data_IF_980096227641
#
_entry.id   IF_980096227641
#
_cell.length_a   1.000
_cell.length_b   1.000
_cell.length_c   1.000
_cell.angle_alpha   90.00
_cell.angle_beta   90.00
_cell.angle_gamma   90.00
#
_symmetry.space_group_name_H-M   'P 1'
#
loop_
_entity.id
_entity.type
_entity.pdbx_description
1 polymer ?
#
# COMPACT_ATOMS: atom_id res chain seq x y z
N UNK A 1 4.39 -11.52 28.75
CA UNK A 1 4.65 -11.47 27.32
C UNK A 1 5.57 -10.44 26.95
N UNK A 2 6.59 -10.80 26.42
CA UNK A 2 7.42 -10.99 26.04
C UNK A 2 7.22 -9.47 24.83
N UNK A 3 7.20 -8.12 24.89
CA UNK A 3 7.56 -7.41 23.92
C UNK A 3 7.95 -7.54 22.75
N UNK A 4 7.95 -7.92 21.77
CA UNK A 4 9.35 -8.01 20.23
C UNK A 4 9.13 -6.66 20.07
N UNK A 5 10.04 -5.78 19.08
CA UNK A 5 9.98 -4.96 18.23
C UNK A 5 9.01 -5.53 17.25
N UNK A 6 8.78 -6.75 16.55
CA UNK A 6 7.61 -7.15 15.82
C UNK A 6 6.67 -7.14 16.02
N UNK A 7 5.99 -7.70 17.27
CA UNK A 7 4.69 -7.53 17.99
C UNK A 7 4.31 -6.22 18.04
N UNK A 8 5.46 -5.45 18.37
CA UNK A 8 4.97 -3.34 18.37
C UNK A 8 4.47 -3.39 16.67
N UNK A 9 5.55 -3.35 16.02
CA UNK A 9 4.95 -3.09 14.44
C UNK A 9 3.94 -3.29 13.94
N UNK A 10 3.68 -4.60 14.26
CA UNK A 10 2.41 -5.70 13.73
C UNK A 10 1.24 -4.89 14.19
N UNK A 11 1.03 -4.53 15.49
CA UNK A 11 0.43 -3.64 16.60
C UNK A 11 0.16 -2.38 16.04
N UNK A 12 0.98 -1.64 15.96
CA UNK A 12 1.12 -0.34 15.06
C UNK A 12 0.42 -0.11 13.70
N UNK A 13 0.95 -1.50 12.79
CA UNK A 13 0.27 -1.04 11.21
C UNK A 13 -0.64 -1.53 11.57
N UNK A 14 -1.30 -2.53 12.36
CA UNK A 14 -2.71 -2.78 12.03
C UNK A 14 -3.54 -1.89 12.87
N UNK A 15 -2.91 -0.98 13.79
CA UNK A 15 -3.91 0.05 14.15
C UNK A 15 -4.18 1.52 12.65
N UNK A 16 -3.16 1.28 12.03
CA UNK A 16 -2.54 2.42 10.88
C UNK A 16 -3.52 1.89 10.22
N UNK A 17 -3.88 0.33 9.97
CA UNK A 17 -4.89 -0.04 8.50
C UNK A 17 -6.51 -0.09 8.94
N UNK A 18 -6.72 -1.31 10.40
CA UNK A 18 -7.94 -0.97 10.75
C UNK A 18 -8.68 0.26 11.44
N UNK A 19 -8.03 1.26 11.73
CA UNK A 19 -8.73 2.22 12.13
C UNK A 19 -8.95 3.81 10.73
N UNK A 20 -8.03 3.39 9.88
CA UNK A 20 -8.67 4.07 8.69
C UNK A 20 -10.19 3.88 8.01
N UNK A 21 -10.36 2.07 8.07
CA UNK A 21 -11.87 2.49 7.46
C UNK A 21 -12.94 2.90 8.57
N UNK A 22 -12.34 2.76 9.92
CA UNK A 22 -13.59 3.34 11.16
C UNK A 22 -13.18 5.01 10.95
N UNK A 23 -12.52 5.74 10.77
CA UNK A 23 -11.75 7.18 10.87
C UNK A 23 -12.65 7.65 9.28
N UNK A 24 -12.27 6.92 8.45
CA UNK A 24 -12.82 7.03 6.93
C UNK A 24 -14.57 6.90 7.15
N UNK A 25 -15.40 6.09 7.79
CA UNK A 25 -16.62 5.56 7.92
C UNK A 25 -17.13 6.90 8.82
N UNK A 26 -16.35 7.52 10.33
CA UNK A 26 -16.99 8.86 11.10
C UNK A 26 -16.17 9.78 10.05
N UNK A 27 -15.61 10.20 9.52
CA UNK A 27 -15.36 11.10 8.27
C UNK A 27 -16.84 10.90 6.79
N UNK A 28 -17.04 10.37 6.59
CA UNK A 28 -17.79 10.21 5.66
C UNK A 28 -19.57 10.53 6.47
N UNK A 29 -19.63 10.51 7.43
CA UNK A 29 -20.92 10.42 8.20
C UNK A 29 -20.93 12.37 8.72
N UNK A 30 -20.15 13.26 8.35
CA UNK A 30 -19.66 14.54 8.98
C UNK A 30 -20.22 14.89 7.42
N UNK A 31 -21.12 15.21 7.39
CA UNK A 31 -22.41 16.05 6.43
C UNK A 31 -22.67 17.12 6.38
N UNK A 32 -22.36 17.46 7.47
CA UNK A 32 -23.14 18.98 8.12
C UNK A 32 -22.17 20.10 7.08
N UNK A 33 -22.82 21.29 6.93
CA UNK A 33 -21.71 22.24 6.36
C UNK A 33 -20.88 22.77 7.54
N UNK A 34 -21.12 23.10 8.59
CA UNK A 34 -20.40 23.81 9.48
C UNK A 34 -19.18 22.32 10.15
N UNK A 35 -19.53 21.12 9.71
CA UNK A 35 -18.35 20.41 10.01
C UNK A 35 -17.30 20.42 8.63
N UNK A 36 -17.34 21.27 7.50
CA UNK A 36 -16.70 20.65 6.58
C UNK A 36 -15.28 21.14 6.63
N UNK A 37 -14.93 22.46 7.46
CA UNK A 37 -13.50 22.82 8.16
C UNK A 37 -12.97 21.65 8.85
N UNK A 38 -14.12 20.75 9.65
CA UNK A 38 -13.55 19.85 10.69
C UNK A 38 -13.09 18.16 10.00
N UNK A 39 -13.95 18.13 8.90
CA UNK A 39 -14.03 16.93 7.88
C UNK A 39 -12.52 16.82 7.15
N UNK A 40 -12.36 18.25 6.61
CA UNK A 40 -11.11 18.55 5.87
C UNK A 40 -9.69 18.21 6.35
N UNK A 41 -9.72 18.51 7.40
CA UNK A 41 -8.70 18.32 8.95
C UNK A 41 -8.18 16.93 9.28
N UNK A 42 -9.32 16.15 9.16
CA UNK A 42 -9.33 15.15 9.85
C UNK A 42 -8.71 14.20 8.19
N UNK A 43 -9.56 14.22 7.56
CA UNK A 43 -9.18 13.61 6.01
C UNK A 43 -7.94 14.22 5.64
N UNK A 44 -7.14 15.49 5.97
CA UNK A 44 -5.58 15.59 5.47
C UNK A 44 -4.81 14.72 6.57
N UNK A 45 -5.17 14.82 8.15
CA UNK A 45 -3.85 14.36 8.76
C UNK A 45 -4.34 12.71 8.90
N UNK A 46 -5.32 11.90 8.45
CA UNK A 46 -5.28 10.65 8.50
C UNK A 46 -4.33 10.21 7.17
N UNK A 47 -4.79 11.16 6.20
CA UNK A 47 -3.74 10.50 4.91
C UNK A 47 -2.12 11.09 5.34
N UNK A 48 -1.66 12.05 5.93
CA UNK A 48 -0.60 12.22 6.20
C UNK A 48 0.05 11.06 7.26
N UNK A 49 -0.76 10.78 8.12
CA UNK A 49 -0.03 9.61 8.87
C UNK A 49 -0.10 8.41 8.11
N UNK A 50 -1.06 8.32 7.45
CA UNK A 50 -1.08 6.64 6.47
C UNK A 50 0.18 6.73 5.45
N UNK A 51 0.29 7.88 4.77
CA UNK A 51 1.99 7.77 4.29
C UNK A 51 3.13 7.97 4.97
N UNK A 52 2.73 8.59 6.09
CA UNK A 52 4.62 8.76 6.90
C UNK A 52 4.29 7.16 7.88
N UNK A 53 3.51 6.28 7.67
CA UNK A 53 3.84 5.19 8.35
C UNK A 53 4.26 4.16 7.20
N UNK A 54 3.60 4.12 6.16
CA UNK A 54 3.94 3.47 4.63
C UNK A 54 5.51 3.91 4.18
N UNK A 55 5.73 4.99 4.48
CA UNK A 55 7.13 5.47 4.31
C UNK A 55 7.81 4.70 5.29
N UNK A 56 7.58 5.32 6.56
CA UNK A 56 8.95 4.34 7.64
C UNK A 56 8.67 3.00 7.64
N UNK A 57 7.57 1.98 7.13
CA UNK A 57 7.64 0.54 6.84
C UNK A 57 8.47 0.19 5.71
N UNK A 58 8.68 1.30 4.92
CA UNK A 58 9.52 0.76 3.49
C UNK A 58 10.67 1.08 3.80
N UNK A 59 11.06 2.30 4.79
CA UNK A 59 12.62 2.09 5.17
C UNK A 59 12.98 1.05 5.88
N UNK A 60 12.17 0.74 6.62
CA UNK A 60 12.17 -0.36 8.03
C UNK A 60 12.71 -1.54 7.13
N UNK A 61 11.64 -2.06 5.94
CA UNK A 61 12.05 -2.99 5.15
C UNK A 61 13.46 -2.87 4.23
N UNK A 62 13.67 -1.84 3.57
CA UNK A 62 14.77 -1.94 2.86
C UNK A 62 15.99 -2.16 3.97
N UNK A 63 15.96 -1.62 4.94
CA UNK A 63 17.00 -2.37 6.01
C UNK A 63 16.98 -3.36 6.54
N UNK A 64 16.02 -4.01 5.97
CA UNK A 64 16.11 -5.63 6.73
C UNK A 64 16.00 -5.63 8.18
N UNK A 65 15.39 -4.80 8.26
CA UNK A 65 14.67 -4.37 10.09
C UNK A 65 13.06 -5.33 10.12
N UNK A 66 11.82 -5.63 8.99
CA UNK A 66 11.07 -5.95 9.12
C UNK A 66 11.15 -7.07 8.17
N UNK A 67 10.19 -8.49 8.11
CA UNK A 67 10.45 -9.51 7.47
C UNK A 67 9.43 -9.03 5.99
N UNK A 68 9.62 -9.73 5.22
CA UNK A 68 9.21 -9.30 3.94
C UNK A 68 7.00 -9.92 3.89
N UNK A 69 6.97 -10.80 5.06
CA UNK A 69 5.43 -11.00 5.23
C UNK A 69 4.76 -9.44 5.52
N UNK A 70 5.51 -8.65 6.52
CA UNK A 70 4.81 -7.72 6.53
C UNK A 70 4.38 -6.82 5.89
N UNK A 71 5.62 -6.40 4.44
CA UNK A 71 5.21 -5.98 2.82
C UNK A 71 4.18 -6.20 2.63
N UNK A 72 3.91 -8.11 2.28
CA UNK A 72 3.10 -8.63 2.06
C UNK A 72 1.52 -7.96 2.48
N UNK A 73 1.59 -8.07 3.68
CA UNK A 73 0.60 -7.51 4.50
C UNK A 73 -0.32 -6.66 4.19
N UNK A 74 0.71 -5.16 4.20
CA UNK A 74 0.30 -3.63 3.71
C UNK A 74 -0.20 -4.05 2.54
N UNK A 75 0.45 -4.12 1.28
CA UNK A 75 -0.10 -4.44 0.20
C UNK A 75 -1.22 -5.24 0.16
N UNK A 76 -1.52 -6.14 0.69
CA UNK A 76 -2.95 -7.38 0.28
C UNK A 76 -3.62 -6.21 1.28
N UNK A 77 -3.72 -5.31 2.84
CA UNK A 77 -4.38 -4.27 2.98
C UNK A 77 -4.79 -3.48 2.16
N UNK A 78 -4.02 -2.74 1.66
CA UNK A 78 -4.21 -1.46 0.55
C UNK A 78 -4.76 -2.33 -0.74
N UNK A 79 -4.75 -2.95 -0.91
CA UNK A 79 -5.19 -4.12 -2.33
C UNK A 79 -6.94 -4.68 -1.71
N UNK A 80 -7.11 -4.44 -0.42
CA UNK A 80 -8.47 -5.09 0.02
C UNK A 80 -9.60 -3.95 -0.27
N UNK A 81 -10.49 -5.22 -0.83
CA UNK A 81 -11.93 -4.54 -1.06
C UNK A 81 -12.94 -4.32 0.02
N UNK A 82 -13.05 -3.35 1.25
CA UNK A 82 -13.83 -3.56 2.10
C UNK A 82 -15.27 -3.14 1.55
N UNK A 83 -16.13 -4.27 1.30
CA UNK A 83 -17.53 -4.16 0.61
C UNK A 83 -18.02 -3.27 -1.29
N UNK A 84 -16.83 -2.87 -1.25
CA UNK A 84 -16.52 -2.21 -2.53
C UNK A 84 -15.73 -3.16 -3.33
N UNK A 85 -16.17 -3.11 -4.69
CA UNK A 85 -15.24 -4.17 -5.43
C UNK A 85 -14.08 -3.53 -5.49
N UNK A 86 -13.55 -2.25 -5.77
CA UNK A 86 -12.91 -1.19 -6.06
C UNK A 86 -12.12 -0.56 -4.72
N UNK A 87 -11.39 -0.68 -4.84
CA UNK A 87 -10.25 0.00 -3.03
C UNK A 87 -10.52 1.38 -3.65
N UNK A 88 -9.84 2.43 -2.42
CA UNK A 88 -10.14 3.19 -2.70
C UNK A 88 -8.97 4.08 -3.34
N UNK A 89 -9.56 5.64 -4.15
CA UNK A 89 -8.18 5.73 -4.95
C UNK A 89 -6.91 6.39 -4.08
N UNK A 90 -7.26 6.81 -2.66
CA UNK A 90 -6.07 6.87 -1.69
C UNK A 90 -5.26 5.54 -1.10
N UNK A 91 -5.97 4.78 -0.87
CA UNK A 91 -5.28 3.52 -0.92
C UNK A 91 -4.62 3.19 -2.29
N UNK A 92 -4.86 3.19 -3.19
CA UNK A 92 -4.20 2.81 -4.78
C UNK A 92 -3.29 3.70 -5.18
N UNK A 93 -3.31 5.10 -4.30
CA UNK A 93 -1.90 5.96 -4.49
C UNK A 93 -1.08 5.54 -3.47
N UNK A 94 -1.43 5.58 -2.02
CA UNK A 94 -0.48 5.04 -1.36
C UNK A 94 0.20 4.10 -1.63
N UNK A 95 -0.34 3.09 -2.23
CA UNK A 95 0.28 1.55 -2.87
C UNK A 95 0.79 1.49 -3.78
N UNK A 96 0.73 2.78 -4.50
CA UNK A 96 1.66 3.04 -5.82
C UNK A 96 2.91 3.57 -5.23
N UNK A 97 2.86 4.24 -4.27
CA UNK A 97 4.18 4.91 -3.68
C UNK A 97 5.08 4.43 -2.93
N UNK A 98 4.11 3.09 -2.46
CA UNK A 98 4.65 2.15 -1.29
C UNK A 98 5.97 1.43 -2.21
N UNK A 99 4.89 0.93 -3.25
CA UNK A 99 5.85 0.12 -4.34
C UNK A 99 7.04 0.64 -4.82
N UNK A 100 6.87 2.12 -5.65
CA UNK A 100 7.83 2.61 -5.86
C UNK A 100 9.22 2.87 -5.21
N UNK A 101 8.47 2.94 -3.99
CA UNK A 101 10.15 2.61 -2.91
C UNK A 101 10.64 1.17 -2.97
N UNK A 102 9.44 0.26 -2.00
CA UNK A 102 9.64 -0.83 -1.41
C UNK A 102 10.22 -1.87 -3.25
N UNK A 103 9.73 -1.70 -4.30
CA UNK A 103 9.39 -2.99 -5.04
C UNK A 103 10.50 -3.42 -5.28
N UNK A 104 11.77 -2.90 -6.03
CA UNK A 104 12.59 -3.44 -6.64
C UNK A 104 13.43 -4.59 -5.36
N UNK A 105 13.56 -4.69 -4.60
CA UNK A 105 13.70 -5.39 -3.02
C UNK A 105 12.44 -6.54 -2.87
N UNK A 106 11.26 -6.48 -2.55
CA UNK A 106 9.52 -6.49 -2.35
C UNK A 106 9.66 -8.08 -3.77
N UNK A 107 10.01 -7.49 -4.77
CA UNK A 107 9.80 -8.32 -6.26
C UNK A 107 11.30 -9.55 -6.22
N UNK A 108 12.42 -9.40 -5.88
CA UNK A 108 13.02 -10.47 -5.57
C UNK A 108 14.07 -10.29 -7.09
N UNK A 109 14.75 -8.85 -6.95
CA UNK A 109 16.17 -8.68 -7.89
C UNK A 109 17.14 -9.30 -7.01
N UNK A 110 17.20 -11.03 -7.61
CA UNK A 110 18.12 -11.81 -6.91
C UNK A 110 19.27 -11.82 -6.11
N UNK A 111 18.41 -11.81 -5.01
CA UNK A 111 19.43 -12.39 -4.27
C UNK A 111 19.01 -13.68 -3.74
N UNK A 112 20.39 -14.05 -3.15
CA UNK A 112 21.07 -15.80 -3.25
C UNK A 112 20.02 -16.25 -2.26
N UNK A 113 19.10 -15.81 -1.88
CA UNK A 113 18.06 -16.33 -0.48
C UNK A 113 17.28 -17.57 -1.20
N UNK A 114 17.45 -18.94 -1.53
CA UNK A 114 16.88 -19.73 -1.36
C UNK A 114 15.76 -20.07 -2.41
N UNK A 115 15.73 -20.43 -3.70
CA UNK A 115 15.04 -20.85 -4.44
C UNK A 115 13.59 -21.52 -4.41
N UNK A 116 13.51 -22.14 -3.28
CA UNK A 116 12.14 -22.59 -3.12
C UNK A 116 10.76 -21.04 -2.54
N UNK A 117 11.76 -20.29 -1.59
CA UNK A 117 11.12 -19.23 -1.09
C UNK A 117 10.67 -18.04 -1.43
N UNK A 118 11.85 -17.97 -2.97
CA UNK A 118 12.03 -17.38 -3.92
C UNK A 118 10.85 -17.23 -4.88
N UNK A 119 10.48 -18.56 -5.14
CA UNK A 119 9.16 -18.63 -6.08
C UNK A 119 7.83 -18.26 -5.75
N UNK A 120 7.45 -18.91 -4.28
CA UNK A 120 6.48 -18.30 -3.85
C UNK A 120 5.85 -17.19 -3.57
N UNK A 121 7.32 -16.15 -3.10
CA UNK A 121 7.16 -14.53 -3.38
C UNK A 121 6.82 -13.96 -4.54
N UNK A 122 7.10 -14.31 -5.53
CA UNK A 122 7.20 -14.21 -6.77
C UNK A 122 5.73 -14.17 -7.11
N UNK A 123 5.01 -15.80 -7.20
CA UNK A 123 3.38 -15.73 -7.97
C UNK A 123 2.70 -15.02 -6.73
N UNK A 124 2.77 -14.59 -5.67
CA UNK A 124 1.93 -13.98 -4.77
C UNK A 124 2.18 -12.18 -5.15
N UNK A 125 3.02 -12.13 -5.81
CA UNK A 125 3.82 -10.45 -6.41
C UNK A 125 2.62 -10.53 -7.69
N UNK A 126 2.72 -11.75 -8.79
CA UNK A 126 2.27 -11.92 -9.52
C UNK A 126 0.69 -12.03 -9.59
N UNK A 127 -0.06 -11.91 -8.74
CA UNK A 127 -1.24 -11.60 -7.79
C UNK A 127 -1.47 -10.71 -8.00
N UNK A 128 -0.98 -9.83 -7.21
CA UNK A 128 -1.05 -8.74 -6.82
C UNK A 128 -0.83 -7.51 -7.92
N UNK A 129 -0.12 -7.75 -9.02
CA UNK A 129 0.10 -6.93 -9.90
C UNK A 129 -0.85 -7.25 -11.24
N UNK A 130 -1.41 -8.73 -11.08
CA UNK A 130 -2.48 -9.15 -11.78
C UNK A 130 -3.79 -8.37 -11.10
N UNK A 131 -3.89 -8.01 -10.21
CA UNK A 131 -5.02 -7.19 -9.59
C UNK A 131 -4.92 -5.72 -10.02
N UNK A 132 -3.96 -5.45 -9.49
CA UNK A 132 -3.51 -3.86 -10.67
C UNK A 132 -3.46 -3.71 -11.56
N UNK A 133 -3.30 -4.57 -12.48
CA UNK A 133 -3.70 -4.17 -14.05
C UNK A 133 -5.37 -4.56 -14.26
N UNK A 134 -6.33 -5.12 -13.59
CA UNK A 134 -7.42 -4.82 -13.55
C UNK A 134 -8.13 -3.72 -13.38
N UNK A 135 -7.56 -3.44 -12.19
CA UNK A 135 -7.43 -1.88 -11.81
C UNK A 135 -7.34 -0.80 -12.44
N UNK A 136 -6.06 -1.30 -13.44
CA UNK A 136 -5.38 -0.09 -14.16
C UNK A 136 -6.43 0.52 -15.28
N UNK A 137 -7.37 -0.26 -15.45
CA UNK A 137 -8.92 0.19 -16.85
C UNK A 137 -10.37 0.75 -15.80
N UNK A 138 -10.42 0.34 -14.31
CA UNK A 138 -11.87 -0.11 -13.53
C UNK A 138 -12.63 1.91 -14.09
N UNK A 139 -13.98 1.56 -14.51
CA UNK A 139 -14.28 2.87 -14.67
C UNK A 139 -14.41 3.79 -13.52
N UNK A 140 -14.56 3.55 -12.51
CA UNK A 140 -14.58 4.25 -10.99
C UNK A 140 -13.24 4.82 -10.51
N UNK A 141 -12.28 4.05 -11.16
CA UNK A 141 -10.91 5.15 -10.41
C UNK A 141 -11.00 6.35 -11.53
N UNK A 142 -10.80 7.76 -11.00
CA UNK A 142 -10.38 8.83 -11.86
C UNK A 142 -8.40 8.46 -12.90
N UNK A 143 -8.94 9.11 -14.03
CA UNK A 143 -7.52 8.64 -15.16
C UNK A 143 -6.02 8.81 -14.28
N UNK A 144 -6.07 9.99 -13.14
CA UNK A 144 -4.74 10.25 -12.55
C UNK A 144 -4.14 8.87 -11.62
N UNK A 145 -5.26 8.26 -11.53
CA UNK A 145 -5.00 7.45 -10.18
C UNK A 145 -4.43 6.02 -11.15
N UNK A 146 -5.57 5.44 -12.32
CA UNK A 146 -5.25 5.05 -13.44
C UNK A 146 -4.39 4.83 -14.10
N UNK A 147 -3.17 6.19 -14.04
CA UNK A 147 -2.07 6.19 -14.45
C UNK A 147 -1.07 6.22 -13.64
N UNK A 148 -1.08 6.77 -12.46
CA UNK A 148 -0.20 5.78 -11.12
C UNK A 148 0.23 4.73 -11.20
N UNK A 149 -1.30 3.54 -11.26
CA UNK A 149 -1.02 2.10 -11.22
C UNK A 149 -0.48 1.74 -12.88
N UNK A 150 -0.68 2.12 -13.94
CA UNK A 150 0.31 1.71 -14.61
C UNK A 150 1.34 2.32 -15.03
N UNK A 151 2.00 3.19 -14.61
CA UNK A 151 3.48 3.81 -14.11
C UNK A 151 4.06 2.48 -13.08
N UNK A 152 3.59 1.89 -12.55
CA UNK A 152 4.01 0.99 -11.37
C UNK A 152 4.08 -0.01 -11.99
N UNK A 153 2.81 -1.13 -12.69
CA UNK A 153 2.97 -1.75 -13.64
C UNK A 153 4.37 -1.91 -14.25
N UNK A 154 4.07 -0.43 -15.41
CA UNK A 154 5.45 -0.41 -16.21
C UNK A 154 7.01 -0.73 -15.55
N UNK A 155 6.94 0.15 -14.67
CA UNK A 155 8.05 0.07 -13.77
C UNK A 155 8.52 -1.19 -13.11
N UNK A 156 8.23 -1.99 -13.05
CA UNK A 156 7.79 -3.58 -12.83
C UNK A 156 8.35 -4.35 -14.07
N UNK A 157 7.84 -4.27 -15.15
CA UNK A 157 8.02 -4.74 -16.50
C UNK A 157 9.18 -4.18 -16.69
N UNK A 158 10.06 -3.24 -16.52
CA UNK A 158 11.17 -2.31 -16.33
C UNK A 158 12.23 -3.03 -15.79
N UNK A 159 12.02 -3.72 -15.04
CA UNK A 159 12.85 -4.44 -13.86
C UNK A 159 13.07 -3.23 -12.85
N UNK A 160 11.95 -2.52 -12.50
CA UNK A 160 12.48 -1.67 -11.63
C UNK A 160 13.27 -0.19 -11.74
N UNK A 161 13.56 0.07 -13.18
CA UNK A 161 14.44 0.86 -13.74
C UNK A 161 13.55 1.72 -14.28
N UNK A 162 13.66 3.37 -13.53
CA UNK A 162 13.26 4.36 -14.00
C UNK A 162 13.40 4.97 -15.32
N UNK A 163 12.22 4.62 -15.89
CA UNK A 163 12.01 5.49 -17.27
C UNK A 163 12.47 6.42 -17.47
N UNK A 164 13.77 7.31 -17.85
CA UNK A 164 14.30 8.68 -18.00
C UNK A 164 13.06 9.18 -19.03
N UNK A 165 12.10 10.27 -18.65
CA UNK A 165 12.07 11.63 -19.28
C UNK A 165 11.90 12.44 -18.21
#
# INVERSE_FOLDING_TARGET
>A
KEITFKGVLLNKLQIVFEGIDELSDEIRKMNAPDQKEERTDKEMLSKLRTLGNLRFCGELFLKRKIPEKIVHHIVQELLRDAEKMCPSEEKLEALCLFLKTVGKRFDGSKSVESSLSLKSSKLINDMYFGRLKSLSNHPQICRRVRFLVRNIIDLRSNNWIPSGK
#
